data_IF_800366417932
#
_entry.id   IF_800366417932
#
_cell.length_a   1.000
_cell.length_b   1.000
_cell.length_c   1.000
_cell.angle_alpha   90.00
_cell.angle_beta   90.00
_cell.angle_gamma   90.00
#
_symmetry.space_group_name_H-M   'P 1'
#
loop_
_entity.id
_entity.type
_entity.pdbx_description
1 polymer ?
#
# COMPACT_ATOMS: atom_id res chain seq x y z
N UNK A 1 11.40 42.31 -21.87
CA UNK A 1 11.45 41.83 -20.73
C UNK A 1 9.91 41.34 -19.37
N UNK A 2 9.39 39.95 -19.97
CA UNK A 2 8.79 39.89 -18.96
C UNK A 2 8.92 38.50 -17.91
N UNK A 3 8.94 38.79 -16.67
CA UNK A 3 9.22 37.88 -15.77
C UNK A 3 7.96 36.90 -15.63
N UNK A 4 8.27 35.55 -16.05
CA UNK A 4 7.21 34.62 -15.36
C UNK A 4 7.08 33.99 -14.01
N UNK A 5 6.54 34.60 -12.58
CA UNK A 5 6.83 33.77 -11.89
C UNK A 5 5.60 32.35 -11.95
N UNK A 6 6.35 31.16 -11.61
CA UNK A 6 5.84 30.17 -11.75
C UNK A 6 5.04 29.83 -9.75
N UNK A 7 3.98 29.79 -9.87
CA UNK A 7 3.75 29.24 -8.48
C UNK A 7 3.23 27.58 -8.46
N UNK A 8 4.65 27.67 -7.97
CA UNK A 8 4.29 25.54 -8.40
C UNK A 8 3.23 25.28 -6.92
N UNK A 9 1.91 24.96 -7.01
CA UNK A 9 1.27 24.65 -6.48
C UNK A 9 1.28 22.83 -6.62
N UNK A 10 1.94 22.24 -5.38
CA UNK A 10 2.02 21.17 -4.93
C UNK A 10 1.29 20.56 -4.60
N UNK A 11 -0.04 20.73 -5.12
CA UNK A 11 -1.18 19.49 -4.93
C UNK A 11 -0.80 18.36 -5.71
N UNK A 12 -0.30 17.01 -5.23
CA UNK A 12 -0.51 15.76 -5.60
C UNK A 12 -1.84 15.62 -5.62
N UNK A 13 -2.00 15.66 -7.07
CA UNK A 13 -3.15 15.16 -6.99
C UNK A 13 -3.36 14.24 -6.69
N UNK A 14 -4.43 14.17 -5.56
CA UNK A 14 -5.37 13.31 -5.31
C UNK A 14 -6.24 12.88 -6.51
N UNK A 15 -5.77 11.98 -7.49
CA UNK A 15 -7.02 11.30 -8.48
C UNK A 15 -7.97 10.84 -7.64
N UNK A 16 -9.38 10.88 -8.56
CA UNK A 16 -10.20 10.67 -7.46
C UNK A 16 -10.71 9.28 -7.71
N UNK A 17 -9.33 8.64 -6.57
CA UNK A 17 -9.29 7.17 -6.50
C UNK A 17 -11.11 6.60 -6.51
N UNK A 18 -12.00 5.77 -7.07
CA UNK A 18 -12.88 4.95 -7.11
C UNK A 18 -12.88 4.14 -5.83
N UNK A 19 -13.89 4.77 -5.30
CA UNK A 19 -14.33 3.69 -4.40
C UNK A 19 -13.47 2.26 -3.70
N UNK A 20 -12.42 2.35 -3.14
CA UNK A 20 -11.68 0.55 -2.79
C UNK A 20 -12.58 -0.07 -2.95
N UNK A 21 -13.69 -0.06 -1.79
CA UNK A 21 -14.20 -0.88 -1.34
C UNK A 21 -15.13 -1.46 -2.56
N UNK A 22 -15.30 -0.93 -3.29
CA UNK A 22 -16.43 -0.96 -4.71
C UNK A 22 -15.38 -1.68 -5.89
N UNK A 23 -14.41 -1.39 -6.14
CA UNK A 23 -13.49 -1.98 -6.89
C UNK A 23 -13.30 -3.37 -6.19
N UNK A 24 -12.94 -3.83 -4.82
CA UNK A 24 -12.45 -4.65 -4.00
C UNK A 24 -13.88 -5.52 -4.22
N UNK A 25 -15.43 -5.07 -4.48
CA UNK A 25 -16.21 -5.97 -4.27
C UNK A 25 -16.25 -6.55 -5.73
N UNK A 26 -16.10 -5.78 -6.83
CA UNK A 26 -16.51 -6.20 -8.14
C UNK A 26 -15.40 -7.28 -8.07
N UNK A 27 -13.94 -7.23 -8.23
CA UNK A 27 -12.85 -8.08 -8.11
C UNK A 27 -13.31 -9.30 -7.79
N UNK A 28 -13.50 -9.35 -6.50
CA UNK A 28 -14.36 -10.57 -5.70
C UNK A 28 -15.17 -11.24 -6.29
N UNK A 29 -16.32 -10.60 -6.62
CA UNK A 29 -17.47 -11.27 -7.27
C UNK A 29 -17.06 -11.76 -8.83
N UNK A 30 -16.27 -11.55 -9.39
CA UNK A 30 -15.98 -11.78 -11.15
C UNK A 30 -14.52 -12.61 -10.85
N UNK A 31 -14.45 -12.89 -9.13
CA UNK A 31 -13.46 -14.35 -9.00
C UNK A 31 -13.93 -15.18 -8.34
N UNK A 32 -15.36 -15.10 -7.95
CA UNK A 32 -16.17 -16.12 -7.36
C UNK A 32 -15.57 -16.14 -5.71
N UNK A 33 -15.06 -15.18 -5.14
CA UNK A 33 -14.83 -15.06 -3.98
C UNK A 33 -15.71 -14.05 -3.13
N UNK A 34 -15.94 -14.05 -1.66
CA UNK A 34 -17.15 -13.11 -1.07
C UNK A 34 -15.92 -12.20 -0.47
N UNK A 35 -16.49 -11.09 -0.37
CA UNK A 35 -16.13 -9.68 0.00
C UNK A 35 -16.92 -9.65 1.47
N UNK A 36 -16.39 -10.57 3.18
CA UNK A 36 -17.06 -10.44 3.68
C UNK A 36 -17.28 -8.74 4.64
N UNK A 37 -18.47 -8.83 5.81
CA UNK A 37 -18.29 -7.39 6.28
C UNK A 37 -16.74 -7.16 6.80
N UNK A 38 -16.42 -8.20 7.26
CA UNK A 38 -14.68 -7.71 7.58
C UNK A 38 -13.59 -7.51 7.34
N UNK A 39 -13.62 -8.40 5.45
CA UNK A 39 -13.00 -8.30 5.13
C UNK A 39 -12.79 -6.77 4.27
N UNK A 40 -14.07 -6.12 3.99
CA UNK A 40 -14.28 -4.25 3.92
C UNK A 40 -14.48 -3.69 4.90
N UNK A 41 -14.26 -3.81 5.96
CA UNK A 41 -13.92 -3.20 6.92
C UNK A 41 -12.58 -2.96 7.19
N UNK A 42 -11.88 -3.79 7.37
CA UNK A 42 -10.07 -3.69 6.64
C UNK A 42 -9.96 -2.99 5.81
N UNK A 43 -10.21 -3.08 4.88
CA UNK A 43 -9.64 -2.57 3.50
C UNK A 43 -10.34 -0.90 3.86
N UNK A 44 -11.20 -0.57 4.21
CA UNK A 44 -11.90 0.49 4.54
C UNK A 44 -11.00 1.30 5.58
N UNK A 45 -10.36 0.44 6.61
CA UNK A 45 -9.47 0.96 8.02
C UNK A 45 -8.21 1.37 7.07
N UNK A 46 -7.39 0.57 6.05
CA UNK A 46 -6.19 0.65 5.82
C UNK A 46 -6.42 1.81 4.42
N UNK A 47 -7.28 2.04 4.47
CA UNK A 47 -7.91 2.95 2.48
C UNK A 47 -7.25 4.38 3.91
N UNK A 48 -8.31 4.86 4.55
CA UNK A 48 -8.60 5.65 5.19
C UNK A 48 -7.10 5.99 6.10
N UNK A 49 -6.30 4.95 6.54
CA UNK A 49 -5.19 5.43 7.35
C UNK A 49 -3.91 5.95 6.08
N UNK A 50 -4.37 5.93 5.02
CA UNK A 50 -3.31 5.92 3.81
C UNK A 50 -1.97 5.50 4.15
N UNK A 51 -1.48 4.61 5.32
CA UNK A 51 -0.27 4.41 5.72
C UNK A 51 -0.30 2.99 6.08
N UNK A 52 1.01 2.45 5.73
CA UNK A 52 1.23 1.48 6.56
C UNK A 52 0.92 1.20 7.91
N UNK A 53 0.02 0.16 8.12
CA UNK A 53 -0.26 -0.33 9.05
C UNK A 53 -0.72 -1.75 9.59
N UNK A 54 0.12 -1.60 11.25
CA UNK A 54 0.51 -2.96 11.73
C UNK A 54 -1.19 -3.91 12.21
N UNK A 55 -1.25 -5.09 12.18
CA UNK A 55 -2.02 -5.86 12.18
C UNK A 55 -2.64 -5.57 13.63
N UNK A 56 -2.23 -4.96 14.88
CA UNK A 56 -2.54 -4.50 15.99
C UNK A 56 -2.99 -3.14 16.16
N UNK A 57 -2.83 -2.59 15.14
CA UNK A 57 -3.35 -1.27 15.15
C UNK A 57 -4.84 -1.74 14.48
N UNK A 58 -4.77 -2.51 13.30
CA UNK A 58 -6.23 -2.63 12.66
C UNK A 58 -7.16 -3.58 13.85
N UNK A 59 -6.79 -4.19 14.82
CA UNK A 59 -7.15 -4.94 15.78
C UNK A 59 -7.86 -3.78 16.73
N UNK A 60 -7.21 -2.83 16.64
CA UNK A 60 -7.66 -2.01 17.74
C UNK A 60 -8.61 -0.98 17.11
N UNK A 61 -8.77 -0.54 16.02
CA UNK A 61 -9.58 0.37 15.05
C UNK A 61 -10.26 -0.69 15.20
N UNK A 62 -10.74 -1.80 15.04
CA UNK A 62 -11.91 -2.57 14.89
C UNK A 62 -12.79 -2.60 15.92
N UNK A 63 -12.05 -2.75 17.02
CA UNK A 63 -12.57 -2.75 18.62
C UNK A 63 -13.56 -1.46 18.65
N UNK A 64 -13.46 -0.61 18.06
CA UNK A 64 -13.53 0.90 17.98
C UNK A 64 -14.87 0.86 17.51
N UNK A 65 -15.11 0.55 16.10
CA UNK A 65 -15.71 0.31 15.35
C UNK A 65 -17.04 -0.95 14.69
N UNK A 66 -16.58 -1.89 15.29
CA UNK A 66 -17.30 -3.12 15.54
C UNK A 66 -17.72 -3.61 16.93
N UNK A 67 -18.68 -3.56 17.89
CA UNK A 67 -18.93 -4.04 18.64
C UNK A 67 -18.47 -6.01 19.03
N UNK A 68 -18.10 -6.52 17.85
CA UNK A 68 -17.75 -7.48 18.01
C UNK A 68 -16.45 -7.56 18.28
N UNK A 69 -16.11 -8.31 19.21
CA UNK A 69 -14.51 -8.18 19.24
C UNK A 69 -13.86 -9.05 18.33
N UNK A 70 -13.10 -8.57 17.44
CA UNK A 70 -12.63 -10.25 16.42
C UNK A 70 -11.34 -10.22 17.04
N UNK A 71 -10.83 -11.82 17.28
CA UNK A 71 -9.28 -11.66 17.51
C UNK A 71 -8.36 -11.98 16.69
N UNK A 72 -7.01 -11.94 16.96
CA UNK A 72 -5.96 -12.12 16.05
C UNK A 72 -5.88 -12.92 15.24
N UNK A 73 -6.22 -14.50 15.55
CA UNK A 73 -6.18 -15.25 13.84
C UNK A 73 -6.96 -14.61 13.26
N UNK A 74 -8.49 -14.32 13.64
CA UNK A 74 -9.04 -13.96 12.51
C UNK A 74 -9.31 -12.91 11.64
N UNK A 75 -7.91 -11.64 12.11
CA UNK A 75 -7.58 -10.67 11.77
C UNK A 75 -6.21 -11.29 10.09
N UNK A 76 -5.56 -11.66 10.86
CA UNK A 76 -4.12 -12.17 9.99
C UNK A 76 -5.20 -13.32 8.93
N UNK A 77 -6.22 -14.03 9.01
CA UNK A 77 -6.67 -14.87 7.74
C UNK A 77 -7.07 -14.25 7.09
N UNK A 78 -7.89 -13.02 7.67
CA UNK A 78 -9.03 -12.02 6.84
C UNK A 78 -7.50 -11.00 6.00
N UNK A 79 -6.59 -10.98 6.33
CA UNK A 79 -5.19 -9.89 5.62
C UNK A 79 -4.57 -11.14 4.87
N UNK A 80 -4.49 -12.28 5.09
CA UNK A 80 -3.89 -13.37 3.76
C UNK A 80 -5.00 -13.65 2.82
N UNK A 81 -6.50 -13.49 3.28
CA UNK A 81 -7.42 -13.30 1.77
C UNK A 81 -7.13 -12.23 1.16
N UNK A 82 -7.06 -11.50 2.07
CA UNK A 82 -7.21 -9.90 0.88
C UNK A 82 -5.53 -9.74 0.70
N UNK A 83 -4.49 -10.65 1.30
CA UNK A 83 -3.11 -10.12 -0.30
C UNK A 83 -3.25 -11.28 -1.20
N UNK A 84 -4.12 -12.39 -0.84
CA UNK A 84 -4.18 -13.58 -1.92
C UNK A 84 -5.05 -12.81 -2.80
N UNK A 85 -5.55 -12.23 -2.79
CA UNK A 85 -7.24 -11.03 -3.89
C UNK A 85 -6.11 -10.04 -3.92
N UNK A 86 -5.05 -9.48 -3.62
CA UNK A 86 -4.01 -8.27 -4.56
C UNK A 86 -5.13 -7.06 -4.57
N UNK A 87 -5.37 -7.34 -3.42
CA UNK A 87 -6.26 -6.07 -2.48
C UNK A 87 -5.76 -5.46 -1.31
N UNK A 88 -4.45 -6.44 -0.90
CA UNK A 88 -3.49 -5.22 0.15
C UNK A 88 -2.08 -6.19 -0.01
N UNK A 89 -1.34 -5.32 0.32
CA UNK A 89 0.23 -5.54 -0.33
C UNK A 89 0.47 -5.54 1.50
N UNK A 90 1.60 -6.06 1.96
CA UNK A 90 2.09 -6.55 3.24
C UNK A 90 3.58 -5.89 2.47
N UNK A 91 4.23 -5.31 3.51
CA UNK A 91 5.29 -4.46 3.67
C UNK A 91 6.35 -5.30 5.14
N UNK A 92 6.49 -6.27 4.62
CA UNK A 92 7.63 -7.03 5.60
C UNK A 92 8.49 -6.49 6.12
N UNK A 93 9.09 -5.63 6.05
CA UNK A 93 10.34 -4.56 6.96
C UNK A 93 9.75 -3.99 8.12
N UNK A 94 8.17 -4.00 7.54
CA UNK A 94 7.52 -3.06 9.05
C UNK A 94 6.58 -3.93 9.19
N UNK A 95 6.46 -5.13 9.12
CA UNK A 95 5.42 -5.99 9.20
C UNK A 95 3.95 -5.28 9.28
N UNK A 96 3.98 -4.73 8.24
CA UNK A 96 2.64 -3.34 8.26
C UNK A 96 1.93 -4.13 7.20
N UNK A 97 0.50 -3.55 6.54
CA UNK A 97 -0.32 -3.80 5.49
C UNK A 97 -0.71 -2.14 5.29
N UNK A 98 -0.76 -2.26 3.22
CA UNK A 98 -1.18 -1.09 2.51
C UNK A 98 -2.08 -1.82 1.65
N UNK A 99 -3.39 -0.93 0.95
CA UNK A 99 -4.02 -1.25 0.26
C UNK A 99 -3.77 -1.39 -1.13
N UNK A 100 -3.76 -2.09 -1.51
CA UNK A 100 -3.21 -2.24 -3.18
C UNK A 100 -4.22 -0.65 -3.78
N UNK A 101 -3.65 0.01 -4.67
CA UNK A 101 -3.62 1.26 -5.52
C UNK A 101 -4.62 0.72 -6.60
N UNK A 102 -4.06 -0.27 -7.48
CA UNK A 102 -4.79 -1.49 -8.28
C UNK A 102 -4.90 -2.50 -8.49
N UNK A 103 -5.61 -2.61 -7.67
CA UNK A 103 -6.03 -4.10 -7.62
C UNK A 103 -6.38 -4.80 -8.79
N UNK A 104 -6.63 -4.34 -10.03
CA UNK A 104 -7.92 -4.68 -11.50
C UNK A 104 -6.33 -5.60 -11.56
N UNK A 105 -4.36 -5.01 -11.56
CA UNK A 105 -3.97 -5.28 -12.86
C UNK A 105 -3.05 -6.34 -11.50
N UNK A 106 -2.00 -7.30 -12.18
CA UNK A 106 -1.38 -8.03 -11.88
C UNK A 106 -0.12 -7.56 -12.13
N UNK A 107 0.35 -6.70 -11.08
CA UNK A 107 1.65 -6.49 -10.97
C UNK A 107 2.48 -6.73 -9.58
N UNK A 108 3.96 -6.72 -9.73
CA UNK A 108 4.69 -6.21 -8.40
C UNK A 108 4.58 -4.98 -8.03
N UNK A 109 4.76 -4.94 -6.70
CA UNK A 109 4.66 -3.51 -6.23
C UNK A 109 5.84 -3.17 -5.74
N UNK A 110 6.36 -2.38 -6.26
CA UNK A 110 7.68 -1.27 -5.44
C UNK A 110 7.41 -0.58 -4.27
N UNK A 111 7.32 -0.57 -3.37
CA UNK A 111 7.28 0.52 -1.99
C UNK A 111 8.71 1.69 -1.77
N UNK A 112 8.61 2.56 -1.41
CA UNK A 112 9.55 3.44 -1.14
C UNK A 112 9.43 3.72 0.22
N UNK A 113 9.88 3.48 1.30
CA UNK A 113 9.56 3.40 2.60
C UNK A 113 10.73 4.49 3.40
N UNK A 114 9.87 5.56 3.84
CA UNK A 114 11.02 6.72 5.03
C UNK A 114 11.36 5.65 6.08
N UNK A 115 12.51 5.72 5.99
CA UNK A 115 13.00 5.34 7.97
C UNK A 115 12.55 6.26 9.12
N UNK A 116 12.75 7.26 8.55
CA UNK A 116 12.28 8.45 9.72
C UNK A 116 11.25 8.59 10.01
N UNK A 117 10.06 8.87 9.12
CA UNK A 117 8.52 9.07 9.57
C UNK A 117 7.67 8.19 8.90
N UNK A 118 7.75 6.99 8.45
CA UNK A 118 7.43 5.80 8.13
C UNK A 118 6.47 6.10 6.99
N UNK A 119 6.15 7.11 6.03
CA UNK A 119 5.41 7.08 4.86
C UNK A 119 6.22 6.12 3.58
N UNK A 120 5.35 6.03 3.16
CA UNK A 120 5.25 4.93 2.20
C UNK A 120 4.47 5.29 0.65
N UNK A 121 5.26 5.34 -0.43
CA UNK A 121 5.21 5.52 -1.80
C UNK A 121 4.89 4.27 -2.62
N UNK A 122 4.15 3.80 -3.43
CA UNK A 122 3.50 2.55 -4.20
C UNK A 122 4.03 3.03 -5.43
N UNK A 123 5.36 2.82 -6.30
CA UNK A 123 5.55 3.14 -7.58
C UNK A 123 4.86 1.70 -8.67
N UNK A 124 4.68 1.81 -9.70
CA UNK A 124 4.26 0.92 -10.65
C UNK A 124 5.58 1.30 -11.70
N UNK A 125 6.20 0.44 -12.22
CA UNK A 125 7.13 0.44 -13.19
C UNK A 125 7.05 -0.78 -13.88
N UNK A 126 6.93 -1.03 -14.91
CA UNK A 126 6.59 -1.70 -15.91
C UNK A 126 8.03 -2.65 -16.65
N UNK A 127 9.18 -1.86 -16.33
CA UNK A 127 10.76 -1.89 -16.61
C UNK A 127 10.95 -2.40 -15.51
N UNK A 128 10.53 -2.33 -14.21
CA UNK A 128 11.07 -3.19 -12.87
C UNK A 128 10.56 -4.33 -12.85
N UNK A 129 9.19 -4.73 -13.19
CA UNK A 129 8.78 -5.75 -13.81
C UNK A 129 9.51 -6.80 -14.79
N UNK A 130 9.10 -6.17 -15.95
CA UNK A 130 10.38 -7.00 -16.76
C UNK A 130 11.45 -7.46 -16.39
N UNK A 131 12.34 -6.50 -16.15
CA UNK A 131 13.56 -7.01 -15.67
C UNK A 131 13.75 -8.30 -15.08
N UNK A 132 13.16 -8.09 -13.56
CA UNK A 132 12.64 -9.24 -12.55
C UNK A 132 12.21 -10.52 -13.57
N UNK A 133 11.42 -9.93 -14.39
CA UNK A 133 11.36 -11.38 -14.85
C UNK A 133 11.99 -11.73 -16.04
N UNK A 134 12.71 -10.97 -16.75
CA UNK A 134 13.51 -11.93 -17.47
C UNK A 134 14.93 -12.30 -16.69
N UNK A 135 15.09 -11.64 -15.67
CA UNK A 135 16.48 -12.36 -14.66
C UNK A 135 15.93 -14.17 -14.44
N UNK A 136 14.62 -14.03 -13.55
CA UNK A 136 14.07 -15.01 -13.28
C UNK A 136 14.18 -16.28 -14.32
N UNK A 137 13.74 -15.67 -15.45
CA UNK A 137 13.43 -16.53 -16.35
C UNK A 137 15.25 -17.22 -16.69
N UNK A 138 15.85 -16.47 -16.88
CA UNK A 138 17.06 -16.82 -16.62
C UNK A 138 17.91 -17.40 -16.15
N UNK A 139 17.29 -17.64 -14.81
CA UNK A 139 17.68 -18.35 -13.40
C UNK A 139 16.88 -19.75 -13.44
N UNK A 140 16.13 -20.21 -14.13
CA UNK A 140 15.14 -20.78 -14.40
C UNK A 140 14.02 -20.89 -12.95
N UNK A 141 13.66 -19.68 -12.35
CA UNK A 141 12.81 -19.35 -11.53
C UNK A 141 11.27 -19.06 -12.06
N UNK A 142 10.47 -19.59 -10.80
CA UNK A 142 9.40 -19.31 -11.34
C UNK A 142 8.34 -17.93 -10.66
N UNK A 143 8.59 -17.27 -10.84
CA UNK A 143 8.15 -15.40 -9.86
C UNK A 143 6.23 -15.85 -9.69
N UNK A 144 5.97 -16.12 -8.61
CA UNK A 144 4.71 -15.82 -7.71
C UNK A 144 3.63 -15.10 -7.17
N UNK A 145 4.82 -14.22 -6.52
CA UNK A 145 4.47 -12.92 -6.06
C UNK A 145 5.94 -12.42 -5.86
N UNK A 146 5.80 -10.84 -5.99
CA UNK A 146 7.27 -9.99 -5.90
C UNK A 146 6.58 -8.81 -5.09
N UNK A 147 7.45 -8.42 -4.14
CA UNK A 147 7.44 -7.23 -3.10
C UNK A 147 8.84 -6.23 -3.59
N UNK A 148 9.37 -5.88 -3.84
CA UNK A 148 10.51 -5.05 -3.43
C UNK A 148 10.29 -3.62 -2.15
N UNK A 149 10.99 -3.80 -1.71
CA UNK A 149 10.91 -2.49 -0.57
C UNK A 149 12.30 -1.94 -0.87
N UNK A 150 12.54 -0.64 -1.41
CA UNK A 150 13.32 0.34 -1.02
C UNK A 150 13.33 1.51 0.24
N UNK A 151 14.15 1.37 0.83
CA UNK A 151 14.37 1.84 1.90
C UNK A 151 15.04 3.34 2.08
N UNK A 152 14.50 4.54 2.52
CA UNK A 152 15.38 6.03 1.90
C UNK A 152 14.74 6.46 3.23
N UNK A 153 14.96 8.12 3.01
CA UNK A 153 14.42 9.21 3.72
C UNK A 153 13.65 9.78 2.47
N UNK A 154 12.54 10.45 3.01
CA UNK A 154 11.64 11.09 2.28
C UNK A 154 11.85 12.35 1.97
N UNK A 155 11.48 13.43 1.05
CA UNK A 155 11.81 14.99 0.92
C UNK A 155 11.11 15.59 2.33
N UNK A 156 10.34 15.15 2.61
CA UNK A 156 9.79 16.15 3.81
C UNK A 156 10.80 16.45 5.05
N UNK A 157 11.21 14.59 5.03
CA UNK A 157 12.19 14.51 6.73
C UNK A 157 13.64 15.06 5.94
N UNK A 158 14.05 14.67 4.74
CA UNK A 158 15.22 15.26 4.52
C UNK A 158 15.26 17.27 4.26
N UNK A 159 14.38 17.47 4.07
CA UNK A 159 14.14 19.28 4.26
C UNK A 159 14.16 19.74 5.51
N UNK A 160 13.81 19.19 6.88
CA UNK A 160 13.70 18.65 8.02
C UNK A 160 15.08 18.59 8.25
N UNK A 161 15.89 17.84 8.28
CA UNK A 161 17.07 18.02 8.51
C UNK A 161 18.09 18.70 8.11
N UNK A 162 18.09 19.36 7.03
CA UNK A 162 18.61 20.73 6.44
C UNK A 162 18.34 21.92 7.26
N UNK A 163 17.37 22.10 8.06
CA UNK A 163 16.55 22.94 8.55
C UNK A 163 17.43 23.15 9.54
N UNK A 164 17.98 22.19 10.46
CA UNK A 164 18.88 21.44 12.12
C UNK A 164 19.87 21.78 12.05
N UNK A 165 20.45 22.14 11.04
CA UNK A 165 22.16 21.94 10.61
C UNK A 165 22.54 23.46 10.62
N UNK A 166 21.97 24.48 11.29
CA UNK A 166 21.94 25.65 11.17
C UNK A 166 21.74 26.71 12.47
N UNK A 167 22.79 25.79 13.19
CA UNK A 167 22.87 27.09 14.75
C UNK A 167 24.43 26.55 14.79
#
# INVERSE_FOLDING_TARGET
MKTRQGSGDGSXGQEAFANPVAVASALCADRGVRLTRLRRLILELLWERGRPTGAYELIEALKERDSRSVGPPTVYRTLDFLITQGLVSKIESRNAYVXCAHPERSHGCVFFICGDCGASSELEDRRVEQLIAEDAADLGFRVHQRVVEVQGTCMSCVSSDDAGDRF
#
